data_IF_429272904819
#
_entry.id   IF_429272904819
#
_cell.length_a   1.000
_cell.length_b   1.000
_cell.length_c   1.000
_cell.angle_alpha   90.00
_cell.angle_beta   90.00
_cell.angle_gamma   90.00
#
_symmetry.space_group_name_H-M   'P 1'
#
loop_
_entity.id
_entity.type
_entity.pdbx_description
1 polymer ?
#
# COMPACT_ATOMS: atom_id res chain seq x y z
N UNK A 1 -17.27 1.86 15.18
CA UNK A 1 -17.39 0.65 14.55
C UNK A 1 -17.27 -0.27 16.32
N UNK A 2 -17.84 -1.25 16.52
CA UNK A 2 -17.59 -1.62 17.58
C UNK A 2 -16.36 -2.79 17.64
N UNK A 3 -15.89 -2.38 18.64
CA UNK A 3 -14.14 -2.79 18.76
C UNK A 3 -14.13 -4.52 19.76
N UNK A 4 -15.24 -4.89 20.20
CA UNK A 4 -15.88 -6.41 21.14
C UNK A 4 -15.52 -7.04 20.09
N UNK A 5 -14.62 -8.24 20.49
CA UNK A 5 -14.58 -9.40 20.14
C UNK A 5 -15.47 -10.50 21.04
N UNK A 6 -15.96 -10.91 20.54
CA UNK A 6 -17.05 -11.71 22.12
C UNK A 6 -17.71 -10.89 23.04
N UNK A 7 -17.90 -11.76 23.91
CA UNK A 7 -18.36 -11.18 25.17
C UNK A 7 -17.54 -10.19 25.52
N UNK A 8 -15.96 -10.33 25.83
CA UNK A 8 -15.23 -10.07 26.59
C UNK A 8 -13.66 -9.38 26.27
N UNK A 9 -13.47 -9.16 25.35
CA UNK A 9 -12.30 -8.99 24.80
C UNK A 9 -12.23 -7.37 23.42
N UNK A 10 -11.53 -6.69 23.99
CA UNK A 10 -11.87 -5.10 22.97
C UNK A 10 -10.39 -5.22 22.62
N UNK A 11 -10.42 -4.38 21.53
CA UNK A 11 -9.29 -4.56 20.57
C UNK A 11 -8.97 -3.20 20.97
N UNK A 12 -7.58 -2.87 21.36
CA UNK A 12 -7.04 -1.76 21.42
C UNK A 12 -7.00 -0.88 19.99
N UNK A 13 -7.38 0.44 20.28
CA UNK A 13 -7.22 1.37 18.49
C UNK A 13 -6.26 1.32 18.03
N UNK A 14 -4.64 1.12 18.95
CA UNK A 14 -3.20 1.01 18.51
C UNK A 14 -2.92 -0.30 18.17
N UNK A 15 -3.98 -1.25 17.73
CA UNK A 15 -3.12 -2.27 17.34
C UNK A 15 -3.46 -2.94 16.09
N UNK A 16 -4.65 -2.01 15.47
CA UNK A 16 -5.15 -2.15 13.62
C UNK A 16 -3.51 -2.08 12.71
N UNK A 17 -2.89 -0.69 13.56
CA UNK A 17 -1.33 -0.61 12.60
C UNK A 17 -0.29 -2.04 12.52
N UNK A 18 -0.46 -2.41 14.23
CA UNK A 18 0.10 -3.99 13.50
C UNK A 18 -0.04 -5.09 13.01
N UNK A 19 -1.52 -5.04 12.34
CA UNK A 19 -1.87 -6.05 11.08
C UNK A 19 -1.37 -5.54 10.17
N UNK A 20 -0.59 -4.65 9.77
CA UNK A 20 -0.19 -4.47 8.48
C UNK A 20 1.02 -5.14 8.38
N UNK A 21 1.88 -4.93 10.01
CA UNK A 21 2.94 -5.68 9.76
C UNK A 21 3.31 -6.81 9.85
N UNK A 22 2.29 -8.01 10.47
CA UNK A 22 1.96 -9.19 10.42
C UNK A 22 1.99 -9.43 9.37
N UNK A 23 0.62 -8.84 8.90
CA UNK A 23 0.46 -9.30 6.94
C UNK A 23 1.47 -8.97 5.78
N UNK A 24 2.61 -7.71 6.22
CA UNK A 24 3.67 -7.73 5.71
C UNK A 24 4.84 -8.68 5.49
N UNK A 25 5.21 -9.16 6.86
CA UNK A 25 6.17 -10.37 7.20
C UNK A 25 5.72 -11.72 6.72
N UNK A 26 3.97 -12.30 6.56
CA UNK A 26 3.97 -13.48 6.34
C UNK A 26 4.02 -13.23 4.66
N UNK A 27 2.77 -12.15 4.51
CA UNK A 27 3.31 -11.86 2.93
C UNK A 27 4.92 -12.21 2.34
N UNK A 28 5.92 -11.28 2.68
CA UNK A 28 7.30 -11.78 2.05
C UNK A 28 7.76 -13.16 2.76
N UNK A 29 7.53 -13.94 4.06
CA UNK A 29 7.98 -15.08 4.20
C UNK A 29 7.02 -16.14 3.39
N UNK A 30 5.95 -16.10 2.27
CA UNK A 30 5.44 -16.76 1.60
C UNK A 30 5.80 -16.23 0.21
N UNK A 31 6.20 -15.04 -0.02
CA UNK A 31 6.82 -14.55 -1.51
C UNK A 31 8.15 -15.13 -1.72
N UNK A 32 8.76 -15.25 -0.08
CA UNK A 32 10.35 -15.76 -0.66
C UNK A 32 10.46 -17.38 -0.43
N UNK A 33 9.15 -17.61 -0.03
CA UNK A 33 9.31 -19.27 -0.21
C UNK A 33 8.90 -20.26 -0.89
N UNK A 34 7.90 -19.41 -1.55
CA UNK A 34 6.54 -20.00 -2.43
C UNK A 34 6.75 -18.97 -3.69
N UNK A 35 6.77 -18.01 -4.31
CA UNK A 35 6.76 -17.51 -5.48
C UNK A 35 8.24 -17.95 -5.62
N UNK A 36 9.50 -18.12 -5.29
CA UNK A 36 10.61 -18.25 -5.26
C UNK A 36 11.06 -19.75 -6.25
N UNK A 37 10.04 -20.72 -5.59
CA UNK A 37 10.24 -21.70 -6.00
C UNK A 37 8.93 -22.37 -7.10
N UNK A 38 7.62 -22.05 -6.90
CA UNK A 38 6.85 -21.80 -7.67
C UNK A 38 6.70 -21.07 -9.19
N UNK A 39 7.51 -19.62 -8.72
CA UNK A 39 7.60 -18.75 -10.01
C UNK A 39 9.16 -19.96 -11.17
N UNK A 40 10.14 -20.47 -10.63
CA UNK A 40 10.37 -21.10 -11.26
C UNK A 40 10.42 -22.55 -12.13
N UNK A 41 8.86 -23.09 -11.34
CA UNK A 41 8.44 -23.95 -12.10
C UNK A 41 7.37 -23.74 -13.27
N UNK A 42 7.14 -22.20 -12.87
CA UNK A 42 5.69 -21.71 -14.24
C UNK A 42 5.95 -21.15 -14.88
N UNK A 43 6.84 -20.00 -14.73
CA UNK A 43 7.58 -19.15 -15.70
C UNK A 43 9.05 -18.95 -15.37
N UNK A 44 9.91 -19.67 -16.48
CA UNK A 44 11.30 -19.62 -16.59
C UNK A 44 12.22 -18.91 -16.11
N UNK A 45 10.87 -17.53 -15.89
CA UNK A 45 12.00 -16.00 -15.26
C UNK A 45 11.26 -15.15 -14.67
N UNK A 46 11.79 -15.04 -13.75
CA UNK A 46 12.28 -14.33 -12.21
C UNK A 46 11.33 -12.80 -12.87
N UNK A 47 10.39 -12.51 -11.74
CA UNK A 47 9.61 -11.36 -12.43
C UNK A 47 10.49 -10.20 -12.07
N UNK A 48 10.56 -9.37 -13.06
CA UNK A 48 11.42 -8.24 -13.08
C UNK A 48 11.04 -6.87 -11.84
N UNK A 49 11.81 -6.50 -11.43
CA UNK A 49 11.80 -5.56 -10.55
C UNK A 49 10.68 -4.74 -10.27
N UNK A 50 10.68 -4.65 -11.79
CA UNK A 50 9.41 -3.25 -11.95
C UNK A 50 7.87 -3.82 -12.13
N UNK A 51 8.05 -4.85 -12.86
CA UNK A 51 6.70 -5.87 -12.52
C UNK A 51 6.28 -5.65 -10.94
N UNK A 52 6.98 -6.55 -10.25
CA UNK A 52 6.60 -6.46 -8.66
C UNK A 52 6.74 -4.83 -8.22
N UNK A 53 6.89 -3.97 -7.92
CA UNK A 53 6.19 -2.87 -7.71
C UNK A 53 5.25 -2.42 -8.41
N UNK A 54 4.79 -2.77 -9.45
CA UNK A 54 3.41 -2.58 -10.28
C UNK A 54 2.10 -3.06 -9.50
N UNK A 55 2.92 -4.60 -9.21
CA UNK A 55 1.74 -5.45 -8.54
C UNK A 55 1.46 -4.41 -7.27
N UNK A 56 2.31 -4.28 -6.22
CA UNK A 56 2.46 -3.28 -5.49
C UNK A 56 1.04 -2.17 -5.05
N UNK A 57 1.63 -1.13 -6.43
CA UNK A 57 0.91 -0.41 -6.36
C UNK A 57 -0.65 -0.97 -7.09
N UNK A 58 -1.04 -1.85 -7.52
CA UNK A 58 -1.79 -2.48 -7.90
C UNK A 58 -2.94 -2.76 -6.67
N UNK A 59 -2.33 -3.35 -5.61
CA UNK A 59 -2.68 -4.10 -4.43
C UNK A 59 -3.40 -2.45 -3.75
N UNK A 60 -2.16 -1.63 -3.43
CA UNK A 60 -2.52 -0.73 -2.58
C UNK A 60 -3.87 0.25 -3.22
N UNK A 61 -4.14 0.51 -4.79
CA UNK A 61 -5.50 1.02 -4.70
C UNK A 61 -6.56 0.30 -4.60
N UNK A 62 -6.32 -1.19 -5.01
CA UNK A 62 -7.43 -2.13 -4.09
C UNK A 62 -7.61 -2.30 -2.81
N UNK A 63 -6.89 -1.71 -2.07
CA UNK A 63 -7.18 -1.98 -0.82
C UNK A 63 -7.36 -0.33 -0.46
N UNK A 64 -7.27 0.33 -0.88
CA UNK A 64 -8.02 2.17 -0.73
C UNK A 64 -9.54 1.64 -1.30
N UNK A 65 -9.80 0.86 -2.52
CA UNK A 65 -11.40 0.74 -3.32
C UNK A 65 -12.17 0.10 -1.73
N UNK A 66 -11.62 -1.04 -1.35
CA UNK A 66 -11.84 -2.13 -0.06
C UNK A 66 -12.57 -1.02 1.11
N UNK A 67 -11.25 -0.51 1.41
CA UNK A 67 -11.74 0.96 2.51
C UNK A 67 -12.67 2.18 2.25
N UNK A 68 -13.02 2.16 1.19
CA UNK A 68 -13.86 3.48 0.36
C UNK A 68 -15.32 2.82 0.32
N UNK A 69 -15.45 1.08 0.03
CA UNK A 69 -16.49 0.13 0.37
C UNK A 69 -17.05 -0.38 1.76
N UNK A 70 -15.61 -0.26 2.19
CA UNK A 70 -16.31 -0.73 4.20
C UNK A 70 -16.98 0.23 4.53
N UNK A 71 -16.34 1.74 4.31
CA UNK A 71 -16.74 3.16 5.07
C UNK A 71 -17.75 3.36 4.47
N UNK A 72 -18.26 3.25 2.64
CA UNK A 72 -19.65 3.25 2.58
C UNK A 72 -20.85 2.69 3.21
N UNK A 73 -20.65 1.05 3.65
CA UNK A 73 -21.45 -0.22 3.88
C UNK A 73 -21.37 0.80 5.60
N UNK A 74 -20.39 1.25 6.53
CA UNK A 74 -20.26 1.89 7.65
C UNK A 74 -21.65 3.06 7.99
N UNK A 75 -21.85 4.14 6.56
CA UNK A 75 -22.38 5.27 6.71
C UNK A 75 -23.97 4.74 6.59
N UNK A 76 -24.37 3.40 5.81
CA UNK A 76 -25.41 2.93 5.26
C UNK A 76 -25.76 2.79 6.78
N UNK A 77 -25.45 2.06 7.30
CA UNK A 77 -25.73 1.48 9.13
C UNK A 77 -25.78 2.59 10.15
N UNK A 78 -25.11 3.59 9.95
CA UNK A 78 -25.14 4.96 10.76
C UNK A 78 -26.84 5.84 10.44
N UNK A 79 -26.65 5.67 9.04
CA UNK A 79 -28.20 6.41 8.49
C UNK A 79 -29.19 5.17 8.77
N UNK A 80 -29.08 4.08 8.51
CA UNK A 80 -30.12 3.26 8.73
C UNK A 80 -30.88 3.04 10.62
N UNK A 81 -29.60 3.63 11.24
CA UNK A 81 -30.46 3.13 12.88
C UNK A 81 -30.23 4.81 13.41
N UNK A 82 -30.34 5.91 12.64
CA UNK A 82 -30.51 7.47 13.21
C UNK A 82 -29.46 7.80 13.61
N UNK A 83 -27.97 7.20 13.79
CA UNK A 83 -26.94 7.42 14.84
C UNK A 83 -25.97 8.61 14.08
N UNK A 84 -27.11 9.49 13.68
CA UNK A 84 -26.05 10.81 12.59
C UNK A 84 -26.65 12.33 13.96
N UNK A 85 -27.50 11.93 14.17
CA UNK A 85 -27.38 13.27 15.21
C UNK A 85 -27.02 12.65 16.82
N UNK A 86 -26.28 11.67 17.17
CA UNK A 86 -25.60 11.26 17.90
C UNK A 86 -24.13 11.41 18.10
N UNK A 87 -24.00 12.10 18.35
CA UNK A 87 -22.21 12.90 18.81
C UNK A 87 -21.60 11.20 19.46
N UNK A 88 -20.51 10.41 18.95
CA UNK A 88 -19.54 9.81 19.13
C UNK A 88 -20.78 8.13 19.31
N UNK A 89 -21.94 8.21 18.62
CA UNK A 89 -22.46 6.88 18.92
C UNK A 89 -21.33 5.58 18.10
N UNK A 90 -21.76 4.38 18.80
CA UNK A 90 -20.84 3.66 18.55
C UNK A 90 -21.95 2.74 17.18
N UNK A 91 -20.87 2.76 16.35
CA UNK A 91 -22.05 1.95 15.29
C UNK A 91 -21.77 0.81 15.28
N UNK A 92 -23.13 0.11 14.99
CA UNK A 92 -23.10 -1.53 15.51
C UNK A 92 -22.29 -2.04 14.05
N UNK A 93 -21.10 -2.09 13.85
CA UNK A 93 -20.53 -2.93 12.66
C UNK A 93 -18.95 -3.15 13.46
N UNK A 94 -18.84 -4.92 13.35
CA UNK A 94 -17.86 -4.80 13.82
C UNK A 94 -16.18 -4.42 13.10
N UNK A 95 -15.14 -3.92 14.02
CA UNK A 95 -14.15 -3.48 13.41
C UNK A 95 -13.11 -4.51 13.03
N UNK A 96 -13.54 -5.18 12.67
CA UNK A 96 -13.06 -6.89 11.65
C UNK A 96 -13.25 -6.34 10.35
N UNK A 97 -14.28 -5.50 9.77
CA UNK A 97 -13.68 -5.16 8.40
C UNK A 97 -12.86 -3.86 8.28
N UNK A 98 -12.19 -3.67 9.19
CA UNK A 98 -10.99 -2.62 9.14
C UNK A 98 -10.10 -4.30 8.07
N UNK A 99 -9.46 -5.53 8.86
CA UNK A 99 -8.64 -6.30 8.06
C UNK A 99 -8.35 -6.47 6.62
N UNK A 100 -9.34 -6.52 6.05
CA UNK A 100 -9.30 -6.64 4.28
C UNK A 100 -8.51 -5.87 3.62
N UNK A 101 -8.68 -4.59 4.08
CA UNK A 101 -7.71 -3.37 3.41
C UNK A 101 -6.47 -3.35 4.31
N UNK A 102 -5.94 -3.74 5.55
CA UNK A 102 -4.76 -3.31 6.09
C UNK A 102 -4.02 -4.58 5.78
N UNK A 103 -4.69 -6.17 5.75
CA UNK A 103 -3.92 -7.10 4.89
C UNK A 103 -3.73 -6.72 3.47
N UNK A 104 -4.99 -6.41 2.64
CA UNK A 104 -3.90 -6.46 1.17
C UNK A 104 -2.51 -5.24 1.37
N UNK A 105 -2.69 -3.99 2.26
CA UNK A 105 -1.41 -2.84 2.03
C UNK A 105 -0.67 -3.93 2.23
N UNK A 106 -0.92 -4.49 3.53
CA UNK A 106 0.26 -5.31 3.86
C UNK A 106 0.86 -6.48 2.53
N UNK A 107 0.33 -7.11 1.97
CA UNK A 107 0.85 -7.86 1.01
C UNK A 107 1.18 -6.35 -0.33
N UNK A 108 0.51 -5.72 -0.72
CA UNK A 108 1.14 -4.56 -1.64
C UNK A 108 2.51 -4.16 -1.17
N UNK A 109 2.47 -3.62 0.33
CA UNK A 109 4.11 -3.70 0.66
C UNK A 109 5.05 -4.19 0.44
N UNK A 110 4.88 -5.97 0.60
CA UNK A 110 5.71 -7.25 0.44
C UNK A 110 6.27 -7.26 -0.95
N UNK A 111 5.54 -6.71 -1.81
CA UNK A 111 5.83 -7.05 -3.32
C UNK A 111 6.31 -5.75 -3.42
N UNK A 112 5.78 -4.18 -3.60
CA UNK A 112 6.54 -2.93 -3.46
C UNK A 112 8.10 -2.97 -2.84
N UNK A 113 8.02 -3.39 -1.50
CA UNK A 113 9.62 -3.39 -1.16
C UNK A 113 10.88 -4.19 -1.75
N UNK A 114 10.03 -5.51 -2.11
CA UNK A 114 11.26 -6.42 -2.54
C UNK A 114 10.94 -5.98 -3.89
N UNK A 115 10.65 -5.24 -4.58
CA UNK A 115 10.60 -5.07 -5.91
C UNK A 115 11.46 -3.20 -5.91
N UNK A 116 11.38 -2.15 -4.94
CA UNK A 116 12.19 -1.58 -4.70
C UNK A 116 13.67 -2.15 -4.32
N UNK A 117 13.88 -2.94 -3.56
CA UNK A 117 15.07 -3.48 -3.19
C UNK A 117 16.05 -4.16 -4.28
N UNK A 118 15.33 -4.92 -5.16
CA UNK A 118 15.98 -5.24 -6.20
C UNK A 118 16.49 -4.13 -7.80
N UNK A 119 15.32 -3.27 -7.79
CA UNK A 119 15.73 -2.29 -8.42
C UNK A 119 17.32 -1.49 -8.03
N UNK A 120 17.51 -1.19 -6.49
CA UNK A 120 18.29 -0.57 -5.73
C UNK A 120 19.64 -1.39 -6.34
N UNK A 121 19.59 -2.43 -6.13
CA UNK A 121 20.46 -3.82 -6.22
C UNK A 121 21.48 -3.47 -7.57
N UNK A 122 20.32 -3.75 -8.38
CA UNK A 122 20.49 -3.28 -9.65
C UNK A 122 21.66 -2.16 -10.63
N UNK A 123 21.23 -1.03 -9.85
CA UNK A 123 21.35 0.08 -10.14
C UNK A 123 22.39 0.92 -9.59
N UNK A 124 22.37 0.90 -8.00
CA UNK A 124 23.64 1.44 -7.34
C UNK A 124 24.78 0.50 -6.93
N UNK A 125 25.92 1.46 -7.72
CA UNK A 125 27.37 0.99 -7.35
C UNK A 125 27.62 0.82 -5.15
N UNK A 126 27.68 -0.25 -5.06
CA UNK A 126 28.23 -0.17 -3.43
C UNK A 126 28.68 0.87 -2.63
N UNK A 127 29.54 1.60 -3.51
CA UNK A 127 29.90 2.83 -3.05
C UNK A 127 29.49 3.96 -2.76
N UNK A 128 27.72 4.42 -3.05
CA UNK A 128 26.94 5.17 -2.42
C UNK A 128 26.08 4.82 -2.07
N UNK A 129 25.40 3.38 -1.04
CA UNK A 129 24.89 2.96 0.03
C UNK A 129 24.64 3.84 0.88
N UNK A 130 25.25 5.20 1.46
CA UNK A 130 24.81 5.92 2.74
C UNK A 130 23.85 6.94 2.14
N UNK A 131 24.72 7.17 0.92
CA UNK A 131 23.61 8.62 0.59
C UNK A 131 22.28 8.11 -0.08
N UNK A 132 22.39 6.56 -0.36
CA UNK A 132 20.86 6.09 -0.95
C UNK A 132 20.03 5.75 -0.35
N UNK A 133 20.76 5.42 1.56
CA UNK A 133 19.79 5.54 2.83
C UNK A 133 19.09 6.47 3.06
N UNK A 134 20.03 7.80 3.07
CA UNK A 134 19.62 9.39 2.91
C UNK A 134 18.45 10.11 2.20
N UNK A 135 18.38 9.28 0.84
CA UNK A 135 17.56 9.94 0.26
C UNK A 135 16.49 8.95 0.10
N UNK A 136 16.40 7.86 0.49
CA UNK A 136 15.37 7.14 1.20
C UNK A 136 14.22 7.53 1.85
N UNK A 137 15.06 7.89 3.42
CA UNK A 137 14.76 8.77 4.54
C UNK A 137 14.45 10.04 4.18
N UNK A 138 14.98 10.58 3.38
CA UNK A 138 13.98 12.27 2.75
C UNK A 138 12.90 11.93 2.54
N UNK A 139 13.01 10.85 1.14
CA UNK A 139 11.67 10.77 0.15
C UNK A 139 10.54 10.24 1.34
N UNK A 140 10.48 9.68 2.60
CA UNK A 140 9.72 9.05 3.26
C UNK A 140 9.72 10.56 3.73
N UNK A 141 9.92 11.44 4.41
CA UNK A 141 9.49 12.64 5.34
C UNK A 141 9.10 13.49 4.35
N UNK A 142 9.24 13.38 3.13
CA UNK A 142 8.66 14.47 2.19
C UNK A 142 7.13 14.32 2.15
N UNK A 143 7.29 12.51 1.74
CA UNK A 143 6.05 11.69 1.67
C UNK A 143 4.70 11.92 3.22
N UNK A 144 5.66 12.20 4.31
CA UNK A 144 4.91 12.18 5.76
C UNK A 144 3.85 13.74 5.39
N UNK A 145 5.50 14.58 5.33
CA UNK A 145 4.46 16.35 4.55
C UNK A 145 3.52 16.19 3.48
N UNK A 146 3.59 15.78 2.59
CA UNK A 146 2.40 15.55 1.73
C UNK A 146 1.59 15.29 2.33
N UNK A 147 1.37 13.61 3.03
CA UNK A 147 -0.28 13.33 3.86
C UNK A 147 -0.84 14.62 4.63
N UNK A 148 0.40 15.07 5.44
CA UNK A 148 -0.14 16.26 6.35
C UNK A 148 -0.81 17.21 5.68
N UNK A 149 -0.04 17.50 4.40
CA UNK A 149 -0.52 18.70 3.31
C UNK A 149 -2.29 18.56 3.36
N UNK A 150 -2.18 17.43 2.58
CA UNK A 150 -3.15 16.50 1.66
C UNK A 150 -5.08 16.73 2.82
N UNK A 151 -4.48 15.99 4.08
CA UNK A 151 -5.39 15.84 5.43
C UNK A 151 -5.84 17.22 5.55
N UNK A 152 -4.87 18.60 5.80
CA UNK A 152 -5.15 19.97 6.03
C UNK A 152 -6.29 20.33 4.89
N UNK A 153 -5.68 20.45 3.35
CA UNK A 153 -6.87 20.64 2.49
C UNK A 153 -7.83 19.98 2.41
N UNK A 154 -7.62 18.60 2.76
CA UNK A 154 -9.12 17.99 2.90
C UNK A 154 -10.29 18.42 3.79
N UNK A 155 -9.66 19.10 4.87
CA UNK A 155 -10.49 19.76 6.29
C UNK A 155 -10.86 20.86 5.62
N UNK A 156 -9.93 21.82 4.75
CA UNK A 156 -9.87 22.75 4.81
C UNK A 156 -10.94 23.66 3.45
N UNK A 157 -11.15 22.34 2.42
CA UNK A 157 -11.84 22.78 1.38
C UNK A 157 -12.83 21.64 1.03
N UNK A 158 -13.12 20.71 1.86
CA UNK A 158 -14.28 20.05 1.97
C UNK A 158 -14.74 20.10 3.12
N UNK A 159 -16.35 19.22 3.37
CA UNK A 159 -16.79 19.08 4.39
C UNK A 159 -16.85 17.68 4.84
N UNK A 160 -15.85 17.40 3.92
CA UNK A 160 -15.80 15.67 4.35
C UNK A 160 -15.31 14.97 5.49
N UNK A 161 -14.64 15.89 5.81
CA UNK A 161 -13.72 15.69 7.60
C UNK A 161 -14.11 16.57 8.54
N UNK A 162 -15.19 16.26 9.01
CA UNK A 162 -15.65 17.12 10.44
C UNK A 162 -14.93 16.34 11.62
N UNK A 163 -15.26 16.73 12.60
CA UNK A 163 -14.20 16.25 13.60
C UNK A 163 -15.22 15.34 14.54
N UNK A 164 -16.63 15.49 14.08
CA UNK A 164 -17.62 13.80 14.35
C UNK A 164 -17.61 13.49 12.36
N UNK A 165 -16.78 11.95 13.10
CA UNK A 165 -16.58 10.69 12.02
C UNK A 165 -18.11 10.25 11.18
N UNK A 166 -19.45 10.28 12.38
CA UNK A 166 -20.43 9.83 12.02
C UNK A 166 -20.90 10.96 10.98
N UNK A 167 -20.75 11.85 10.75
CA UNK A 167 -21.31 13.30 10.44
C UNK A 167 -20.34 13.39 8.86
N UNK A 168 -19.59 12.96 8.98
CA UNK A 168 -17.51 12.87 7.81
C UNK A 168 -18.55 12.01 6.98
N UNK A 169 -17.90 11.91 5.28
CA UNK A 169 -17.85 12.06 4.26
C UNK A 169 -16.56 11.03 4.12
N UNK A 170 -15.82 10.11 4.88
CA UNK A 170 -14.85 9.63 4.90
C UNK A 170 -14.56 8.57 3.75
N UNK A 171 -15.82 8.41 2.98
CA UNK A 171 -15.64 7.72 1.61
C UNK A 171 -15.54 8.32 0.49
N UNK A 172 -15.59 9.38 0.21
CA UNK A 172 -15.36 10.34 -0.67
C UNK A 172 -13.96 10.60 -0.51
N UNK A 173 -13.16 11.08 0.95
CA UNK A 173 -11.73 10.89 0.89
C UNK A 173 -10.93 9.38 0.41
N UNK A 174 -11.54 8.55 0.57
CA UNK A 174 -10.63 6.88 -0.04
C UNK A 174 -10.84 7.28 -1.52
N UNK A 175 -11.65 7.33 -2.07
CA UNK A 175 -12.16 7.38 -3.32
C UNK A 175 -11.28 8.54 -3.75
N UNK A 176 -11.17 9.63 -3.39
CA UNK A 176 -10.01 10.81 -3.73
C UNK A 176 -8.46 10.18 -4.12
N UNK A 177 -8.37 9.44 -2.70
CA UNK A 177 -7.13 9.16 -2.88
C UNK A 177 -6.99 7.67 -3.42
N UNK A 178 -7.95 7.23 -3.67
CA UNK A 178 -7.95 5.55 -4.92
C UNK A 178 -7.83 6.02 -6.10
N UNK A 179 -8.44 7.47 -6.70
CA UNK A 179 -8.28 8.14 -7.90
C UNK A 179 -7.09 8.89 -7.87
N UNK A 180 -6.47 9.41 -7.05
CA UNK A 180 -4.87 10.00 -6.67
C UNK A 180 -3.79 8.73 -6.91
N UNK A 181 -3.93 7.72 -6.46
CA UNK A 181 -3.45 6.42 -6.29
C UNK A 181 -3.53 5.41 -8.04
N UNK A 182 -4.45 5.92 -8.55
CA UNK A 182 -4.60 5.35 -9.91
C UNK A 182 -3.80 5.77 -10.71
N UNK A 183 -3.93 7.55 -11.12
CA UNK A 183 -2.94 8.48 -11.19
C UNK A 183 -2.01 8.15 -11.66
N UNK A 184 -0.92 8.07 -10.26
CA UNK A 184 0.39 7.51 -9.67
C UNK A 184 0.76 6.34 -10.33
N UNK A 185 0.16 5.26 -10.08
CA UNK A 185 0.26 3.98 -11.03
C UNK A 185 0.12 4.76 -12.14
N UNK A 186 -0.38 4.68 -13.36
CA UNK A 186 -0.12 5.41 -14.64
C UNK A 186 0.78 6.20 -15.17
N UNK A 187 1.46 7.47 -13.94
CA UNK A 187 2.65 7.57 -14.40
C UNK A 187 3.56 6.70 -13.99
N UNK A 188 3.44 6.09 -13.09
CA UNK A 188 4.64 4.90 -13.01
C UNK A 188 4.55 3.74 -14.24
N UNK A 189 3.60 3.22 -14.77
CA UNK A 189 3.47 2.95 -15.71
C UNK A 189 4.57 3.50 -16.71
N UNK A 190 3.82 4.61 -17.72
CA UNK A 190 4.62 5.16 -18.51
C UNK A 190 6.01 5.66 -18.06
N UNK A 191 6.65 5.69 -16.86
CA UNK A 191 8.17 5.57 -16.56
C UNK A 191 8.93 4.37 -16.77
N UNK A 192 8.09 3.38 -16.26
CA UNK A 192 8.61 2.34 -16.23
C UNK A 192 8.65 1.10 -17.68
N UNK A 193 8.03 2.21 -18.36
CA UNK A 193 7.74 1.88 -20.44
C UNK A 193 8.85 2.38 -20.92
N UNK A 194 9.13 3.86 -20.53
CA UNK A 194 10.58 4.50 -20.99
C UNK A 194 12.03 4.76 -20.08
N UNK A 195 11.86 3.55 -19.07
CA UNK A 195 13.41 2.77 -18.53
C UNK A 195 13.68 1.49 -19.20
N UNK A 196 14.62 1.92 -19.38
CA UNK A 196 16.03 1.22 -20.40
C UNK A 196 16.56 0.33 -19.18
N UNK A 197 16.32 -0.74 -18.88
CA UNK A 197 17.27 -1.45 -18.51
C UNK A 197 18.72 -1.54 -18.65
N UNK A 198 19.70 -1.08 -18.26
CA UNK A 198 20.87 -0.53 -18.15
C UNK A 198 22.14 -2.19 -18.49
N UNK A 199 21.62 -2.88 -17.69
CA UNK A 199 22.39 -4.22 -16.81
C UNK A 199 22.03 -5.25 -17.77
N UNK A 200 21.16 -5.36 -18.73
CA UNK A 200 21.33 -6.73 -19.35
C UNK A 200 21.75 -7.03 -20.92
N UNK A 201 22.38 -5.77 -21.00
CA UNK A 201 22.99 -5.90 -22.31
C UNK A 201 24.61 -5.89 -22.22
N UNK A 202 25.50 -6.06 -20.73
CA UNK A 202 26.73 -6.23 -20.62
C UNK A 202 27.27 -7.72 -20.13
N UNK A 203 25.72 -8.77 -20.00
CA UNK A 203 25.93 -9.44 -19.25
C UNK A 203 26.17 -10.64 -20.77
N UNK A 204 25.99 -10.07 -22.25
CA UNK A 204 26.11 -11.20 -23.27
C UNK A 204 26.58 -10.90 -24.17
N UNK A 205 27.88 -9.88 -23.89
CA UNK A 205 29.11 -9.46 -24.26
C UNK A 205 30.32 -10.13 -23.32
N UNK A 206 30.24 -10.43 -21.98
CA UNK A 206 31.36 -11.05 -21.51
C UNK A 206 31.32 -12.17 -21.79
N UNK A 207 30.17 -13.05 -22.14
CA UNK A 207 29.90 -14.53 -22.21
C UNK A 207 30.39 -15.20 -23.78
N UNK A 208 30.89 -13.99 -24.70
CA UNK A 208 30.65 -14.16 -26.16
C UNK A 208 32.34 -13.28 -26.16
N UNK A 209 33.30 -13.39 -25.39
CA UNK A 209 34.91 -12.84 -25.40
C UNK A 209 35.38 -13.77 -24.69
N UNK A 210 34.68 -14.83 -23.69
CA UNK A 210 35.34 -15.89 -23.49
C UNK A 210 35.23 -17.49 -24.01
N UNK A 211 34.78 -17.17 -24.97
CA UNK A 211 34.91 -18.46 -26.12
C UNK A 211 35.88 -18.47 -27.47
N UNK A 212 36.98 -17.64 -27.28
CA UNK A 212 38.02 -18.06 -28.51
C UNK A 212 39.38 -18.31 -27.89
#
# INVERSE_FOLDING_TARGET
MDRHLGLNFKIPTGSFSVNVFISTTISLTLIDRFLYSTWRKWIERMPQPLERIGLGHVLNVLSMVVSALVELKRLKIVRAHHLQDQAMAIVPISSLWLFPQLVLVGIGEAFHFLGQVGLYYQEFLMSLRCIATALISLVIDIAYYLCTTLIDLFHRVTKWLPDDINQGRLDNVYWTISVIGVINFGYYLACARYYKYQNVENNVEDDSITED
#
